data_IF_323945660989
#
_entry.id   IF_323945660989
#
_cell.length_a   1.000
_cell.length_b   1.000
_cell.length_c   1.000
_cell.angle_alpha   90.00
_cell.angle_beta   90.00
_cell.angle_gamma   90.00
#
_symmetry.space_group_name_H-M   'P 1'
#
loop_
_entity.id
_entity.type
_entity.pdbx_description
1 polymer ?
#
# COMPACT_ATOMS: atom_id res chain seq x y z
N UNK A 1 4.72 -26.39 -20.55
CA UNK A 1 4.97 -26.49 -18.96
C UNK A 1 3.54 -26.45 -18.81
N UNK A 2 3.30 -27.02 -17.68
CA UNK A 2 1.66 -26.95 -17.04
C UNK A 2 1.59 -25.54 -16.79
N UNK A 3 -0.02 -24.85 -17.10
CA UNK A 3 -0.04 -23.60 -16.49
C UNK A 3 -0.41 -23.68 -15.48
N UNK A 4 0.57 -23.90 -14.19
CA UNK A 4 0.49 -23.39 -12.90
C UNK A 4 0.15 -21.94 -12.44
N UNK A 5 -1.56 -21.73 -12.58
CA UNK A 5 -2.21 -20.50 -12.56
C UNK A 5 -2.40 -20.66 -11.03
N UNK A 6 -1.84 -19.64 -10.09
CA UNK A 6 -1.49 -19.25 -8.85
C UNK A 6 -2.65 -19.10 -8.69
N UNK A 7 -3.59 -19.24 -7.07
CA UNK A 7 -4.77 -19.13 -7.13
C UNK A 7 -4.76 -17.62 -6.33
N UNK A 8 -5.86 -16.87 -6.41
CA UNK A 8 -5.93 -15.67 -6.23
C UNK A 8 -5.45 -15.07 -4.22
N UNK A 9 -6.24 -16.46 -3.87
CA UNK A 9 -6.53 -16.44 -1.78
C UNK A 9 -5.09 -16.91 -1.74
N UNK A 10 -4.25 -17.58 -2.28
CA UNK A 10 -2.91 -17.90 -1.84
C UNK A 10 -1.80 -16.16 -1.96
N UNK A 11 -2.10 -15.48 -3.27
CA UNK A 11 -1.41 -14.33 -3.40
C UNK A 11 -1.83 -13.60 -2.35
N UNK A 12 -2.85 -13.51 -1.85
CA UNK A 12 -3.74 -12.66 -0.75
C UNK A 12 -3.07 -12.96 0.26
N UNK A 13 -3.01 -14.27 0.85
CA UNK A 13 -2.06 -14.66 1.90
C UNK A 13 -0.65 -14.24 2.13
N UNK A 14 -0.12 -14.50 1.08
CA UNK A 14 0.93 -14.17 1.23
C UNK A 14 1.60 -13.12 0.95
N UNK A 15 0.63 -11.84 0.57
CA UNK A 15 1.01 -10.64 0.58
C UNK A 15 0.85 -10.21 1.67
N UNK A 16 -0.25 -10.28 2.49
CA UNK A 16 -0.44 -9.75 3.98
C UNK A 16 0.49 -10.21 5.09
N UNK A 17 0.87 -11.67 4.80
CA UNK A 17 1.99 -12.46 5.93
C UNK A 17 3.16 -11.54 5.27
N UNK A 18 3.93 -11.02 4.33
CA UNK A 18 4.85 -10.44 3.78
C UNK A 18 5.02 -9.30 4.30
N UNK A 19 3.81 -8.57 4.65
CA UNK A 19 3.93 -6.80 5.22
C UNK A 19 3.84 -7.53 6.81
N UNK A 20 3.06 -8.48 7.08
CA UNK A 20 3.53 -8.81 8.53
C UNK A 20 4.79 -9.10 9.14
N UNK A 21 5.44 -10.08 8.67
CA UNK A 21 6.77 -10.63 8.29
C UNK A 21 7.96 -9.45 8.36
N UNK A 22 7.67 -8.45 7.56
CA UNK A 22 8.92 -6.85 7.61
C UNK A 22 7.94 -6.19 8.93
N UNK A 23 7.07 -6.62 9.71
CA UNK A 23 6.77 -5.44 10.83
C UNK A 23 5.40 -4.34 10.40
N UNK A 24 5.03 -4.66 9.27
CA UNK A 24 3.94 -3.71 8.87
C UNK A 24 2.70 -4.71 9.18
N UNK A 25 1.25 -4.38 10.21
CA UNK A 25 0.75 -4.12 10.60
C UNK A 25 -0.76 -3.90 10.11
N UNK A 26 -2.03 -4.44 9.64
CA UNK A 26 -2.75 -3.54 8.84
C UNK A 26 -3.13 -2.29 9.60
N UNK A 27 -3.22 -2.65 11.23
CA UNK A 27 -3.79 -1.64 12.22
C UNK A 27 -2.62 -0.69 11.83
N UNK A 28 -1.43 -0.58 11.97
CA UNK A 28 -0.64 0.45 11.56
C UNK A 28 -0.75 1.14 10.27
N UNK A 29 -1.36 0.74 9.46
CA UNK A 29 -1.45 0.79 8.43
C UNK A 29 -2.40 2.30 8.15
N UNK A 30 -4.07 1.13 8.98
CA UNK A 30 -5.23 2.26 9.26
C UNK A 30 -5.08 3.38 10.22
N UNK A 31 -3.87 3.48 11.21
CA UNK A 31 -3.60 4.56 11.64
C UNK A 31 -3.02 6.00 11.11
N UNK A 32 -2.30 5.92 9.94
CA UNK A 32 -2.26 6.69 8.19
C UNK A 32 -3.36 6.99 8.15
N UNK A 33 -4.25 5.76 7.73
CA UNK A 33 -5.67 6.45 7.05
C UNK A 33 -6.21 7.69 7.91
N UNK A 34 -6.18 7.13 9.07
CA UNK A 34 -7.14 7.92 10.02
C UNK A 34 -6.78 9.17 10.42
N UNK A 35 -5.48 9.17 10.44
CA UNK A 35 -4.80 10.99 10.61
C UNK A 35 -5.17 11.73 9.25
N UNK A 36 -5.32 10.69 8.17
CA UNK A 36 -5.07 11.65 6.70
C UNK A 36 -7.03 12.17 6.77
N UNK A 37 -7.72 11.40 7.05
CA UNK A 37 -9.37 11.40 7.28
C UNK A 37 -10.00 12.11 8.20
N UNK A 38 -9.65 12.03 9.88
CA UNK A 38 -10.36 12.74 10.68
C UNK A 38 -10.44 14.16 10.43
N UNK A 39 -9.58 15.23 10.26
CA UNK A 39 -9.76 16.57 9.86
C UNK A 39 -11.20 16.45 8.83
N UNK A 40 -11.12 15.44 8.15
CA UNK A 40 -12.89 15.65 7.29
C UNK A 40 -14.28 14.62 8.21
N UNK A 41 -13.90 13.80 8.72
CA UNK A 41 -14.89 12.90 9.63
C UNK A 41 -14.69 13.21 11.11
N UNK A 42 -15.12 13.62 11.79
CA UNK A 42 -14.94 13.64 13.21
C UNK A 42 -14.92 12.62 14.13
N UNK A 43 -16.51 11.69 13.77
CA UNK A 43 -16.87 10.80 14.21
C UNK A 43 -15.81 9.34 13.21
N UNK A 44 -15.00 9.45 12.94
CA UNK A 44 -14.48 8.51 12.12
C UNK A 44 -13.91 7.48 12.93
N UNK A 45 -14.20 6.30 13.01
CA UNK A 45 -14.03 4.85 13.88
C UNK A 45 -12.33 4.49 13.15
N UNK A 46 -11.35 3.71 13.85
CA UNK A 46 -9.96 3.31 13.00
C UNK A 46 -10.51 2.25 12.61
N UNK A 47 -11.84 1.29 13.13
CA UNK A 47 -12.31 -0.01 12.03
C UNK A 47 -13.09 0.55 10.63
N UNK A 48 -12.98 1.60 10.67
CA UNK A 48 -13.70 1.77 8.81
C UNK A 48 -12.06 2.15 8.32
N UNK A 49 -11.17 2.73 8.81
CA UNK A 49 -9.93 2.64 8.24
C UNK A 49 -9.13 1.35 7.97
N UNK A 50 -9.41 0.25 8.97
CA UNK A 50 -8.57 -0.95 8.86
C UNK A 50 -9.56 -1.56 7.87
N UNK A 51 -11.11 -1.64 7.63
CA UNK A 51 -11.84 -2.37 6.55
C UNK A 51 -11.82 -1.47 5.38
N UNK A 52 -10.75 -0.34 5.42
CA UNK A 52 -10.35 0.05 4.06
C UNK A 52 -9.23 -0.28 3.97
N UNK A 53 -8.61 -0.61 4.64
CA UNK A 53 -7.13 -1.17 4.14
C UNK A 53 -7.19 -2.47 3.68
N UNK A 54 -7.82 -2.90 4.70
CA UNK A 54 -7.96 -4.37 4.00
C UNK A 54 -8.84 -5.09 2.79
N UNK A 55 -9.68 -4.08 2.25
CA UNK A 55 -10.18 -3.95 1.39
C UNK A 55 -9.47 -3.26 -0.20
N UNK A 56 -8.41 -2.57 -0.07
CA UNK A 56 -7.45 -2.44 -1.05
C UNK A 56 -6.05 -3.73 -1.04
N UNK A 57 -5.95 -4.31 0.24
CA UNK A 57 -5.08 -5.86 0.29
C UNK A 57 -5.78 -6.93 -1.12
N UNK A 58 -7.15 -6.60 -1.25
CA UNK A 58 -7.74 -7.59 -1.78
C UNK A 58 -7.02 -7.22 -3.80
N UNK A 59 -6.77 -6.33 -3.97
CA UNK A 59 -6.38 -5.93 -5.04
C UNK A 59 -5.14 -6.73 -5.61
N UNK A 60 -5.01 -6.88 -7.19
CA UNK A 60 -4.00 -8.03 -7.00
C UNK A 60 -3.03 -7.22 -7.42
N UNK A 61 -2.93 -6.03 -8.02
CA UNK A 61 -1.77 -4.44 -8.41
C UNK A 61 -1.54 -4.43 -7.19
N UNK A 62 -1.78 -4.25 -6.20
CA UNK A 62 -1.03 -3.89 -4.82
C UNK A 62 -0.59 -5.29 -4.00
N UNK A 63 -1.52 -6.21 -4.92
CA UNK A 63 -0.59 -7.60 -3.87
C UNK A 63 0.56 -8.23 -4.82
N UNK A 64 1.03 -8.00 -6.21
CA UNK A 64 1.73 -7.61 -6.36
C UNK A 64 3.19 -6.87 -6.32
N UNK A 65 2.78 -5.94 -5.85
CA UNK A 65 3.68 -4.59 -5.81
C UNK A 65 4.38 -4.96 -4.37
N UNK A 66 3.10 -4.96 -3.54
CA UNK A 66 3.53 -5.97 -2.11
C UNK A 66 5.03 -7.38 -2.69
N UNK A 67 4.55 -8.34 -3.14
CA UNK A 67 5.31 -9.40 -3.08
C UNK A 67 6.84 -9.20 -3.90
N UNK A 68 6.61 -8.28 -5.20
CA UNK A 68 7.55 -7.98 -6.03
C UNK A 68 8.88 -7.11 -5.18
N UNK A 69 8.23 -5.93 -4.38
CA UNK A 69 8.87 -5.18 -3.99
C UNK A 69 9.50 -5.52 -2.50
N UNK A 70 8.97 -6.22 -1.83
CA UNK A 70 9.46 -6.71 -0.13
C UNK A 70 10.26 -7.97 -0.49
N UNK A 71 10.34 -8.59 -1.90
CA UNK A 71 11.30 -9.67 -2.42
C UNK A 71 12.46 -9.20 -2.84
N UNK A 72 12.49 -7.85 -3.33
CA UNK A 72 13.59 -7.19 -4.22
C UNK A 72 14.73 -6.53 -2.46
N UNK A 73 13.98 -6.22 -1.47
CA UNK A 73 14.33 -5.60 -0.24
C UNK A 73 15.13 -6.83 0.19
N UNK A 74 14.34 -8.02 0.40
CA UNK A 74 14.65 -9.33 0.92
C UNK A 74 16.13 -10.05 0.41
N UNK A 75 16.56 -9.58 -0.81
CA UNK A 75 17.77 -9.84 -1.77
C UNK A 75 18.63 -8.89 -1.50
N UNK A 76 18.42 -7.51 -1.81
CA UNK A 76 19.42 -6.33 -1.33
C UNK A 76 19.96 -7.28 0.14
N UNK A 77 19.09 -7.33 1.33
CA UNK A 77 19.57 -7.53 2.61
C UNK A 77 20.92 -8.81 2.46
N UNK A 78 20.48 -10.04 1.81
CA UNK A 78 21.39 -10.98 1.33
C UNK A 78 21.92 -11.02 0.58
N UNK A 79 22.71 -9.87 0.07
CA UNK A 79 23.73 -9.31 -0.93
C UNK A 79 23.59 -10.49 -2.48
N UNK A 80 22.19 -10.31 -3.17
CA UNK A 80 22.46 -11.41 -4.02
C UNK A 80 21.67 -10.81 -4.98
N UNK A 81 21.53 -9.54 -5.48
CA UNK A 81 21.84 -8.71 -6.32
C UNK A 81 22.93 -8.09 -6.68
N UNK A 82 22.82 -8.08 -8.49
CA UNK A 82 24.15 -7.85 -9.08
C UNK A 82 24.45 -6.68 -8.73
N UNK A 83 25.88 -6.07 -8.67
CA UNK A 83 26.23 -4.59 -8.75
C UNK A 83 25.93 -4.05 -10.40
N UNK A 84 25.47 -2.82 -10.38
CA UNK A 84 25.18 -1.85 -9.47
C UNK A 84 24.01 -1.72 -8.06
N UNK A 85 23.20 -2.81 -9.35
CA UNK A 85 21.86 -2.66 -8.32
C UNK A 85 22.08 -3.06 -6.77
N UNK A 86 22.67 -3.94 -6.44
CA UNK A 86 23.15 -3.90 -5.02
C UNK A 86 23.10 -3.22 -3.99
N UNK A 87 24.47 -2.10 -4.57
CA UNK A 87 24.48 -0.86 -4.16
C UNK A 87 23.53 0.27 -4.35
N UNK A 88 22.92 0.26 -5.25
CA UNK A 88 21.83 1.06 -5.32
C UNK A 88 20.22 0.62 -4.32
N UNK A 89 19.67 -0.05 -4.46
CA UNK A 89 18.32 -0.91 -3.53
C UNK A 89 18.98 -0.69 -2.55
N UNK A 90 20.32 -1.54 -2.01
CA UNK A 90 20.70 -1.27 -0.46
C UNK A 90 20.96 0.06 0.28
N UNK A 91 21.45 1.05 -0.16
CA UNK A 91 21.78 2.46 0.30
C UNK A 91 20.62 3.61 0.36
N UNK A 92 19.39 2.84 -0.43
CA UNK A 92 18.12 4.03 -1.11
C UNK A 92 18.53 5.01 -1.35
N UNK A 93 19.57 5.03 -2.78
CA UNK A 93 19.93 5.94 -3.47
C UNK A 93 18.61 7.47 -4.23
N UNK A 94 18.25 8.38 -3.71
CA UNK A 94 17.53 9.22 -3.69
C UNK A 94 17.03 9.45 -5.32
N UNK A 95 18.46 9.13 -6.26
CA UNK A 95 17.64 9.59 -7.89
C UNK A 95 17.32 7.61 -8.42
N UNK A 96 17.47 6.84 -7.74
CA UNK A 96 16.38 5.58 -8.00
C UNK A 96 15.35 5.64 -8.30
N UNK A 97 14.32 5.31 -9.09
CA UNK A 97 13.22 5.85 -8.68
C UNK A 97 12.06 4.86 -9.18
N UNK A 98 12.55 3.55 -9.15
CA UNK A 98 11.93 2.36 -9.29
C UNK A 98 10.63 1.61 -8.50
N UNK A 99 11.55 1.86 -7.18
CA UNK A 99 10.41 1.73 -6.17
C UNK A 99 8.98 2.90 -6.14
N UNK A 100 9.50 3.83 -5.98
CA UNK A 100 8.28 5.03 -6.63
C UNK A 100 7.37 4.59 -7.68
N UNK A 101 7.93 3.91 -8.80
CA UNK A 101 7.21 3.82 -10.04
C UNK A 101 6.10 2.52 -10.01
N UNK A 102 6.98 1.36 -9.17
CA UNK A 102 5.98 0.08 -8.57
C UNK A 102 4.14 0.83 -7.49
N UNK A 103 4.87 1.72 -6.47
CA UNK A 103 4.19 2.24 -5.78
C UNK A 103 3.37 2.56 -6.21
N UNK A 104 3.68 3.51 -7.33
CA UNK A 104 2.85 4.11 -7.88
C UNK A 104 2.17 3.58 -9.09
N UNK A 105 2.48 2.61 -9.62
CA UNK A 105 1.23 1.68 -10.36
C UNK A 105 0.57 1.06 -9.93
N UNK A 106 0.68 0.74 -8.39
CA UNK A 106 -0.48 0.16 -7.24
C UNK A 106 -1.10 1.03 -7.02
N UNK A 107 -1.10 2.68 -6.97
CA UNK A 107 -2.00 3.88 -6.49
C UNK A 107 -2.77 3.89 -7.34
N UNK A 108 -2.63 3.74 -8.57
CA UNK A 108 -3.82 4.30 -10.04
C UNK A 108 -4.88 3.61 -9.98
N UNK A 109 -5.17 2.44 -9.74
CA UNK A 109 -6.39 1.76 -9.69
C UNK A 109 -7.52 2.35 -8.48
N UNK A 110 -6.88 3.25 -7.61
CA UNK A 110 -7.39 4.34 -6.83
C UNK A 110 -7.79 5.39 -7.46
N UNK A 111 -7.32 5.95 -8.41
CA UNK A 111 -7.74 7.14 -9.21
C UNK A 111 -6.74 8.16 -8.45
N UNK A 112 -6.44 9.58 -9.07
CA UNK A 112 -5.59 10.64 -9.43
C UNK A 112 -5.97 11.38 -8.18
N UNK A 113 -6.78 11.01 -6.67
CA UNK A 113 -6.94 11.71 -5.41
C UNK A 113 -5.67 11.02 -4.47
N UNK A 114 -5.97 9.48 -4.88
CA UNK A 114 -5.09 8.36 -4.21
C UNK A 114 -3.44 9.14 -4.67
N UNK A 115 -3.47 9.48 -6.00
CA UNK A 115 -2.29 9.51 -6.95
C UNK A 115 -1.54 10.54 -6.05
N UNK A 116 -2.13 11.63 -5.87
CA UNK A 116 -1.50 13.00 -4.59
C UNK A 116 -1.49 12.88 -3.52
N UNK A 117 -2.58 11.80 -2.99
CA UNK A 117 -2.26 11.18 -1.61
C UNK A 117 -1.04 10.66 -1.47
N UNK A 118 -0.56 10.21 -2.20
CA UNK A 118 1.07 8.91 -2.38
C UNK A 118 1.82 9.88 -2.41
N UNK A 119 2.03 10.77 -3.09
CA UNK A 119 2.74 11.94 -3.00
C UNK A 119 3.03 12.45 -1.72
N UNK A 120 1.54 13.27 -1.04
CA UNK A 120 1.77 13.60 -0.26
C UNK A 120 2.65 12.70 0.87
N UNK A 121 2.25 11.20 1.26
CA UNK A 121 2.93 10.59 2.15
C UNK A 121 4.62 9.79 1.95
N UNK A 122 4.66 9.88 0.65
CA UNK A 122 6.30 9.83 0.39
C UNK A 122 6.83 10.86 0.87
N UNK A 123 6.61 12.25 0.60
CA UNK A 123 7.22 13.34 1.01
C UNK A 123 7.67 13.72 2.40
N UNK A 124 6.16 13.35 2.82
CA UNK A 124 6.36 13.09 5.07
C UNK A 124 6.22 12.35 5.11
N UNK A 125 6.49 11.19 5.15
CA UNK A 125 6.74 9.48 5.61
C UNK A 125 6.43 9.87 7.26
N UNK A 126 5.06 9.62 7.19
CA UNK A 126 3.95 9.89 8.59
C UNK A 126 3.86 7.95 8.99
N UNK A 127 3.55 7.91 10.50
CA UNK A 127 3.42 6.68 10.75
C UNK A 127 4.47 5.62 11.17
N UNK A 128 4.17 4.26 10.41
CA UNK A 128 4.75 3.27 10.03
C UNK A 128 5.64 3.31 8.77
N UNK A 129 5.31 4.47 7.74
CA UNK A 129 6.42 4.95 7.08
C UNK A 129 7.71 5.45 7.63
N UNK A 130 7.51 6.29 8.30
CA UNK A 130 8.54 6.91 8.87
C UNK A 130 9.55 5.91 9.67
N UNK A 131 9.10 4.61 10.29
CA UNK A 131 9.67 3.68 10.90
C UNK A 131 10.12 2.86 10.03
N UNK A 132 9.96 2.87 8.56
CA UNK A 132 10.52 1.84 7.64
C UNK A 132 11.84 2.97 7.00
N UNK A 133 11.51 3.71 6.99
CA UNK A 133 12.79 5.37 6.27
C UNK A 133 13.47 4.85 7.06
N UNK A 134 13.53 4.86 8.42
CA UNK A 134 14.71 4.73 9.37
C UNK A 134 15.38 3.49 8.91
N UNK A 135 17.11 3.84 8.99
CA UNK A 135 17.95 3.15 8.08
C UNK A 135 18.43 2.48 9.46
N UNK A 136 18.02 0.63 9.63
CA UNK A 136 18.38 -0.47 10.11
C UNK A 136 19.74 -1.21 10.04
N UNK A 137 20.62 -1.33 10.82
CA UNK A 137 21.66 -2.28 10.04
C UNK A 137 21.00 -3.61 9.74
N UNK A 138 21.45 -3.90 8.35
CA UNK A 138 20.78 -4.70 7.80
C UNK A 138 19.16 -5.49 7.17
N UNK A 139 18.39 -4.22 7.46
CA UNK A 139 17.10 -4.23 7.17
C UNK A 139 17.30 -3.22 5.83
N UNK A 140 16.89 -3.86 4.91
CA UNK A 140 16.03 -2.82 3.92
C UNK A 140 14.94 -2.79 3.68
N UNK A 141 14.27 -1.34 3.28
CA UNK A 141 12.98 -0.92 3.17
C UNK A 141 12.44 -0.36 1.44
N UNK A 142 13.50 0.19 0.56
CA UNK A 142 13.70 0.69 -0.26
C UNK A 142 12.37 1.01 -0.96
N UNK A 143 12.20 -0.49 -1.08
CA UNK A 143 10.79 -0.58 -2.05
C UNK A 143 9.17 -0.36 -0.56
N UNK A 144 9.70 -0.98 0.38
CA UNK A 144 8.13 -1.46 1.17
C UNK A 144 7.36 0.01 1.46
N UNK A 145 8.43 1.11 2.35
CA UNK A 145 8.01 2.17 2.49
C UNK A 145 6.86 2.95 1.60
N UNK A 146 7.46 3.05 0.18
CA UNK A 146 6.25 3.52 -0.88
C UNK A 146 5.32 2.70 -0.78
N UNK A 147 5.04 1.35 -1.24
CA UNK A 147 4.26 0.86 -1.16
C UNK A 147 3.00 0.66 -0.03
N UNK A 148 3.61 1.01 1.32
CA UNK A 148 3.11 0.92 2.10
C UNK A 148 2.46 2.38 2.19
N UNK A 149 2.79 3.95 1.28
CA UNK A 149 2.39 4.63 1.15
C UNK A 149 1.20 4.91 0.42
N UNK A 150 1.18 3.72 -0.88
CA UNK A 150 0.28 3.42 -1.91
C UNK A 150 -0.68 3.13 -1.24
N UNK A 151 -0.53 2.02 -0.38
CA UNK A 151 -1.95 0.74 0.45
C UNK A 151 -2.70 2.57 1.45
N UNK A 152 -1.99 3.13 2.03
CA UNK A 152 -2.07 4.12 3.06
C UNK A 152 -3.18 5.33 1.74
N UNK A 153 -2.37 5.52 1.22
CA UNK A 153 -3.24 6.19 -0.16
C UNK A 153 -4.33 6.04 -0.58
N UNK A 154 -4.50 4.45 -0.95
CA UNK A 154 -5.51 4.11 -1.58
C UNK A 154 -6.68 3.95 -0.86
N UNK A 155 -6.23 3.99 0.68
CA UNK A 155 -7.27 3.49 1.21
C UNK A 155 -7.83 4.59 1.85
N UNK A 156 -7.28 5.61 1.52
CA UNK A 156 -7.74 6.97 2.11
C UNK A 156 -8.65 7.40 1.04
N UNK A 157 -8.16 7.17 -0.08
CA UNK A 157 -8.91 7.64 -1.21
C UNK A 157 -10.74 7.00 -1.17
N UNK A 158 -10.15 5.65 -1.42
CA UNK A 158 -11.38 4.90 -0.95
C UNK A 158 -12.45 5.37 0.21
N UNK A 159 -11.51 5.59 1.12
CA UNK A 159 -12.63 6.24 2.09
C UNK A 159 -13.22 7.41 2.57
N UNK A 160 -12.47 8.42 1.74
CA UNK A 160 -13.21 9.55 1.10
C UNK A 160 -14.72 9.28 0.33
N UNK A 161 -14.43 8.54 -0.91
CA UNK A 161 -15.65 7.94 -1.05
C UNK A 161 -17.02 7.96 -0.56
N UNK A 162 -16.17 6.41 0.12
CA UNK A 162 -17.28 6.46 0.67
C UNK A 162 -17.73 7.18 2.02
N UNK A 163 -17.43 7.82 2.55
CA UNK A 163 -17.97 8.94 3.23
C UNK A 163 -18.87 9.95 2.68
N UNK A 164 -18.74 10.16 1.31
CA UNK A 164 -19.28 11.51 0.70
C UNK A 164 -20.34 10.11 0.26
N UNK A 165 -20.75 9.00 -0.24
CA UNK A 165 -21.69 8.37 -0.44
C UNK A 165 -22.63 7.90 0.70
N UNK A 166 -22.51 7.90 1.77
CA UNK A 166 -22.93 8.09 3.05
C UNK A 166 -23.48 9.65 2.99
N UNK A 167 -23.36 10.78 3.04
CA UNK A 167 -23.73 11.90 3.16
C UNK A 167 -24.37 11.81 1.95
N UNK A 168 -24.73 11.57 0.57
CA UNK A 168 -25.79 11.24 -0.68
C UNK A 168 -26.95 10.70 -0.30
N UNK A 169 -26.53 10.24 0.84
CA UNK A 169 -27.76 8.78 1.00
C UNK A 169 -27.71 8.02 0.32
N UNK A 170 -27.05 7.42 -0.57
CA UNK A 170 -26.98 6.43 -1.52
C UNK A 170 -27.63 4.76 -1.07
N UNK A 171 -28.07 4.51 -1.94
CA UNK A 171 -28.68 3.27 -1.45
C UNK A 171 -28.02 2.16 -1.05
N UNK A 172 -27.94 0.98 -0.35
CA UNK A 172 -27.02 -0.34 -0.39
C UNK A 172 -26.73 -0.94 -1.49
N UNK A 173 -27.71 -1.15 -2.14
CA UNK A 173 -27.29 -1.51 -3.77
C UNK A 173 -26.32 -0.81 -5.17
N UNK A 174 -26.34 0.41 -4.58
CA UNK A 174 -25.65 1.59 -5.04
C UNK A 174 -24.27 1.70 -4.59
N UNK A 175 -24.16 1.16 -3.20
CA UNK A 175 -22.83 1.33 -2.54
C UNK A 175 -22.15 -0.20 -3.59
N UNK A 176 -23.03 -0.90 -2.79
CA UNK A 176 -22.21 -2.45 -3.81
C UNK A 176 -21.77 -2.21 -4.63
N UNK A 177 -22.03 -1.91 -6.16
CA UNK A 177 -21.88 -1.96 -6.71
C UNK A 177 -21.20 -0.91 -7.10
N UNK A 178 -20.64 0.15 -6.70
CA UNK A 178 -19.48 1.45 -6.50
C UNK A 178 -18.39 0.19 -6.09
N UNK A 179 -18.38 -0.41 -4.66
CA UNK A 179 -17.50 -1.06 -4.03
C UNK A 179 -17.09 -2.46 -5.26
N UNK A 180 -17.83 -2.81 -6.61
CA UNK A 180 -17.23 -3.70 -7.09
C UNK A 180 -16.40 -3.34 -8.29
N UNK A 181 -17.23 -1.68 -8.61
CA UNK A 181 -16.41 -1.40 -9.69
C UNK A 181 -15.14 -0.43 -9.45
N UNK A 182 -14.95 -0.30 -7.64
CA UNK A 182 -13.76 -0.05 -7.00
C UNK A 182 -12.32 -1.22 -7.42
N UNK A 183 -13.48 -2.50 -6.96
CA UNK A 183 -12.28 -3.77 -7.52
C UNK A 183 -12.20 -4.37 -8.48
N UNK A 184 -12.43 -3.80 -9.83
CA UNK A 184 -12.19 -4.65 -11.48
C UNK A 184 -10.86 -3.64 -11.77
N UNK A 185 -10.44 -2.58 -11.55
CA UNK A 185 -9.44 -2.03 -11.50
C UNK A 185 -8.03 -3.10 -11.11
#
# INVERSE_FOLDING_TARGET
MADVQVHSREVTKAAKRTLLERGVSVEAIAKIVYELQFPYKADLKLEECIHSVERVLLKREIQHAILVGVELDKLAEQKKLSEPLQSIVESDEGLFGVDETIAFGAVLGYGSIAVTTFGHLDKNKIGVIHELDKKQEGIVHTFLDDIVASIAASAASRLAHRLRDEEESLTEQEKDIQEEEELIG
#
